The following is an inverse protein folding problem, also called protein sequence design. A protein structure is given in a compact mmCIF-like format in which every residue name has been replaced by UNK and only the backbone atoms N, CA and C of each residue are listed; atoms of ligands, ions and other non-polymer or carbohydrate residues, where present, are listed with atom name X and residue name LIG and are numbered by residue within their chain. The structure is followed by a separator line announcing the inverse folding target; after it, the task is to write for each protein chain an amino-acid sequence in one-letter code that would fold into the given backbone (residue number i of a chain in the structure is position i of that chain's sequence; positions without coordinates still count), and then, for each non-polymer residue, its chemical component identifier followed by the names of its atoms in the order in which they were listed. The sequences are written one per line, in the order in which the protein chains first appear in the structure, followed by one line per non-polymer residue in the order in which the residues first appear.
data_IF_059650947015
#
_entry.id   IF_059650947015
#
_cell.length_a   1.000
_cell.length_b   1.000
_cell.length_c   1.000
_cell.angle_alpha   90.00
_cell.angle_beta   90.00
_cell.angle_gamma   90.00
#
_symmetry.space_group_name_H-M   'P 1'
#
loop_
_entity.id
_entity.type
_entity.pdbx_description
1 polymer ?
#
# COMPACT_ATOMS: atom_id res chain seq x y z
N UNK A 1 1.69 -8.23 -2.89
CA UNK A 1 1.16 -9.14 -3.78
C UNK A 1 2.49 -9.06 -4.32
N UNK A 2 2.75 -10.22 -5.19
CA UNK A 2 4.03 -10.32 -6.02
C UNK A 2 3.62 -11.11 -7.09
N UNK A 3 4.40 -11.39 -8.63
CA UNK A 3 4.47 -12.39 -9.12
C UNK A 3 4.58 -13.46 -9.27
N UNK A 4 4.35 -14.37 -10.08
CA UNK A 4 5.07 -15.80 -10.02
C UNK A 4 5.76 -15.43 -11.40
N UNK A 5 6.55 -16.65 -12.12
CA UNK A 5 7.38 -17.01 -12.87
C UNK A 5 6.55 -17.14 -13.91
N UNK A 6 5.00 -17.82 -13.77
CA UNK A 6 4.15 -18.54 -15.03
C UNK A 6 3.54 -17.13 -15.32
N UNK A 7 3.07 -16.17 -13.75
CA UNK A 7 2.21 -15.17 -14.58
C UNK A 7 3.16 -14.19 -14.80
N UNK A 8 4.39 -13.97 -14.58
CA UNK A 8 5.42 -13.01 -15.96
C UNK A 8 5.04 -13.75 -17.19
N UNK A 9 5.49 -14.94 -17.08
CA UNK A 9 5.74 -15.55 -19.15
C UNK A 9 4.30 -15.53 -19.51
N UNK A 10 3.36 -15.42 -18.59
CA UNK A 10 1.74 -15.88 -19.21
C UNK A 10 2.16 -14.05 -20.11
N UNK A 11 2.23 -13.04 -19.32
CA UNK A 11 2.44 -11.55 -19.69
C UNK A 11 3.34 -11.52 -21.07
N UNK A 12 4.66 -12.32 -20.91
CA UNK A 12 5.25 -12.35 -21.87
C UNK A 12 4.96 -12.29 -23.64
N UNK A 13 4.63 -13.99 -23.38
CA UNK A 13 4.26 -14.58 -24.20
C UNK A 13 2.86 -14.23 -25.01
N UNK A 14 2.16 -13.58 -24.19
CA UNK A 14 1.44 -12.56 -24.86
C UNK A 14 1.40 -11.31 -25.55
N UNK A 15 2.47 -10.84 -24.86
CA UNK A 15 2.96 -9.40 -25.87
C UNK A 15 3.44 -10.28 -26.85
N UNK A 16 4.32 -11.55 -27.24
CA UNK A 16 4.67 -11.70 -28.31
C UNK A 16 3.93 -12.29 -29.45
N UNK A 17 2.18 -11.99 -28.88
CA UNK A 17 1.67 -12.53 -29.39
C UNK A 17 0.71 -13.84 -30.06
N UNK A 18 1.20 -14.33 -28.87
CA UNK A 18 0.66 -15.86 -28.69
C UNK A 18 -0.51 -15.84 -27.85
N UNK A 19 -1.74 -15.80 -28.32
CA UNK A 19 -3.34 -16.13 -28.49
C UNK A 19 -3.93 -16.86 -27.39
N UNK A 20 -3.53 -17.89 -27.56
CA UNK A 20 -4.40 -19.22 -27.16
C UNK A 20 -3.81 -20.21 -25.65
N UNK A 21 -4.54 -20.38 -24.86
CA UNK A 21 -4.12 -21.15 -24.00
C UNK A 21 -3.41 -21.98 -23.78
N UNK A 22 -3.80 -22.90 -25.11
CA UNK A 22 -3.16 -24.45 -25.06
C UNK A 22 -1.25 -23.64 -25.78
N UNK A 23 -1.45 -22.86 -26.58
CA UNK A 23 0.05 -22.37 -26.86
C UNK A 23 0.64 -21.66 -26.06
N UNK A 24 0.15 -20.94 -24.89
CA UNK A 24 1.11 -20.50 -23.91
C UNK A 24 1.34 -21.65 -22.88
N UNK A 25 0.48 -22.49 -22.67
CA UNK A 25 0.72 -23.64 -22.07
C UNK A 25 2.27 -24.09 -22.13
N UNK A 26 1.73 -24.51 -23.51
CA UNK A 26 3.32 -25.52 -24.60
C UNK A 26 4.44 -24.37 -23.92
N UNK A 27 4.57 -22.98 -24.78
CA UNK A 27 5.39 -22.47 -24.26
C UNK A 27 6.45 -22.31 -22.99
N UNK A 28 5.46 -22.20 -22.13
CA UNK A 28 5.56 -22.19 -20.66
C UNK A 28 6.06 -23.62 -20.08
N UNK A 29 5.55 -24.56 -20.38
CA UNK A 29 6.04 -25.92 -20.21
C UNK A 29 4.69 -26.34 -19.15
N UNK A 30 3.60 -26.07 -18.96
CA UNK A 30 2.35 -25.63 -17.88
C UNK A 30 1.52 -26.55 -18.51
N UNK A 31 0.74 -26.91 -17.60
CA UNK A 31 -0.45 -27.63 -17.57
C UNK A 31 -1.55 -26.43 -18.33
N UNK A 32 -2.63 -27.01 -18.36
CA UNK A 32 -3.56 -25.82 -18.75
C UNK A 32 -4.27 -25.32 -17.74
N UNK A 33 -4.56 -26.18 -16.46
CA UNK A 33 -4.48 -26.15 -15.02
C UNK A 33 -4.30 -25.04 -14.43
N UNK A 34 -2.64 -25.04 -14.50
CA UNK A 34 -2.01 -23.59 -13.98
C UNK A 34 -1.49 -22.31 -14.57
N UNK A 35 -1.90 -22.09 -15.96
CA UNK A 35 -2.45 -21.43 -16.95
C UNK A 35 -3.56 -20.58 -16.42
N UNK A 36 -4.68 -21.12 -15.88
CA UNK A 36 -5.77 -20.54 -15.52
C UNK A 36 -5.79 -20.32 -14.06
N UNK A 37 -5.20 -20.93 -13.23
CA UNK A 37 -5.07 -20.65 -12.12
C UNK A 37 -4.57 -19.17 -12.03
N UNK A 38 -3.14 -18.78 -12.87
CA UNK A 38 -2.28 -18.02 -12.75
C UNK A 38 -3.25 -16.56 -13.77
N UNK A 39 -4.05 -17.18 -14.70
CA UNK A 39 -4.83 -16.24 -15.23
C UNK A 39 -5.86 -15.36 -14.30
N UNK A 40 -6.56 -15.80 -13.22
CA UNK A 40 -7.19 -15.89 -12.51
C UNK A 40 -6.89 -15.03 -11.40
N UNK A 41 -5.23 -15.25 -10.99
CA UNK A 41 -4.50 -13.96 -10.14
C UNK A 41 -4.13 -12.76 -11.26
N UNK A 42 -4.13 -13.22 -12.40
CA UNK A 42 -3.41 -11.89 -13.17
C UNK A 42 -4.74 -10.87 -13.31
N UNK A 43 -5.84 -11.76 -13.28
CA UNK A 43 -7.24 -10.74 -13.65
C UNK A 43 -7.65 -10.19 -12.20
N UNK A 44 -6.99 -10.68 -11.18
CA UNK A 44 -7.48 -9.86 -10.14
C UNK A 44 -6.35 -8.76 -9.87
N UNK A 45 -5.56 -8.89 -10.29
CA UNK A 45 -3.95 -7.64 -10.49
C UNK A 45 -4.30 -6.55 -11.32
N UNK A 46 -5.65 -7.10 -12.05
CA UNK A 46 -6.07 -6.34 -13.46
C UNK A 46 -4.94 -6.24 -14.68
N UNK A 47 -4.55 -7.30 -14.83
CA UNK A 47 -3.45 -7.29 -15.72
C UNK A 47 -4.09 -7.74 -17.05
N UNK A 48 -4.68 -8.87 -16.85
CA UNK A 48 -5.75 -9.85 -18.03
C UNK A 48 -6.95 -9.67 -17.51
N UNK A 49 -8.04 -9.55 -18.71
CA UNK A 49 -9.14 -9.77 -18.79
C UNK A 49 -9.21 -11.21 -19.39
N UNK A 50 -10.20 -12.53 -18.42
CA UNK A 50 -10.25 -13.68 -19.20
C UNK A 50 -11.81 -13.41 -19.82
N UNK A 51 -12.13 -13.78 -20.94
CA UNK A 51 -12.88 -13.73 -21.86
C UNK A 51 -13.50 -15.57 -22.26
N UNK A 52 -14.65 -15.85 -22.48
CA UNK A 52 -14.92 -16.72 -23.06
C UNK A 52 -13.99 -17.55 -23.90
N UNK A 53 -13.89 -17.52 -25.18
CA UNK A 53 -12.22 -17.97 -25.75
C UNK A 53 -11.28 -16.95 -25.82
N UNK A 54 -10.50 -17.15 -24.10
CA UNK A 54 -9.20 -16.93 -23.65
C UNK A 54 -8.77 -15.63 -23.28
N UNK A 55 -8.23 -14.77 -23.09
CA UNK A 55 -7.78 -13.60 -22.27
C UNK A 55 -7.10 -12.63 -23.38
N UNK A 56 -7.36 -11.44 -22.47
CA UNK A 56 -6.67 -10.11 -23.65
C UNK A 56 -5.73 -9.46 -22.29
N UNK A 57 -4.94 -8.49 -22.24
CA UNK A 57 -3.55 -7.55 -21.56
C UNK A 57 -4.93 -6.53 -21.57
N UNK A 58 -4.81 -6.40 -20.06
CA UNK A 58 -5.82 -4.86 -19.49
C UNK A 58 -5.28 -3.75 -20.47
N UNK A 59 -5.95 -2.82 -21.19
CA UNK A 59 -5.11 -1.86 -21.66
C UNK A 59 -4.80 -0.48 -20.34
N UNK A 60 -4.16 -1.15 -18.70
CA UNK A 60 -4.18 0.16 -18.20
C UNK A 60 -2.37 0.24 -18.06
N UNK A 61 -2.34 1.37 -17.66
CA UNK A 61 -0.73 1.77 -17.68
C UNK A 61 0.40 1.04 -17.15
N UNK A 62 -0.19 0.51 -16.36
CA UNK A 62 1.24 -0.55 -15.59
C UNK A 62 1.03 -2.26 -15.83
N UNK A 63 0.03 -1.96 -16.95
CA UNK A 63 0.00 -3.13 -17.78
C UNK A 63 1.06 -3.03 -19.01
N UNK A 64 0.70 -2.19 -19.65
CA UNK A 64 1.70 -1.98 -20.82
C UNK A 64 3.16 -1.66 -20.78
N UNK A 65 3.48 -0.69 -19.22
CA UNK A 65 4.58 -0.69 -18.93
C UNK A 65 5.26 -2.45 -18.49
N UNK A 66 4.81 -3.01 -17.78
CA UNK A 66 5.19 -4.33 -17.28
C UNK A 66 5.42 -5.16 -18.69
N UNK A 67 4.36 -4.90 -19.96
CA UNK A 67 4.70 -5.81 -21.23
C UNK A 67 6.18 -5.51 -21.62
N UNK A 68 5.72 -3.99 -22.02
CA UNK A 68 6.98 -3.65 -22.73
C UNK A 68 8.46 -3.88 -21.99
N UNK A 69 8.25 -3.55 -20.37
CA UNK A 69 9.49 -4.47 -20.05
C UNK A 69 10.35 -5.28 -20.36
N UNK A 70 9.24 -6.65 -20.26
CA UNK A 70 9.22 -8.12 -20.49
C UNK A 70 9.59 -8.56 -21.51
N UNK A 71 9.52 -7.99 -22.77
CA UNK A 71 9.62 -7.93 -23.93
C UNK A 71 11.21 -7.17 -24.14
N UNK A 72 11.76 -6.39 -23.74
CA UNK A 72 12.84 -5.46 -24.15
C UNK A 72 13.72 -6.29 -22.91
N UNK A 73 13.38 -6.90 -22.03
CA UNK A 73 14.47 -7.46 -20.69
C UNK A 73 13.75 -8.98 -20.18
N UNK A 74 13.57 -9.98 -21.29
CA UNK A 74 12.93 -10.81 -21.01
C UNK A 74 13.36 -11.63 -19.19
N UNK A 75 14.99 -11.30 -19.30
CA UNK A 75 15.18 -11.81 -17.40
C UNK A 75 14.68 -11.56 -16.46
N UNK A 76 13.91 -10.05 -16.81
CA UNK A 76 12.42 -9.55 -15.93
C UNK A 76 11.74 -10.55 -15.38
N UNK A 77 11.21 -11.67 -15.95
CA UNK A 77 10.73 -12.46 -15.28
C UNK A 77 11.02 -13.45 -14.16
N UNK A 78 12.26 -13.43 -14.53
CA UNK A 78 12.92 -14.15 -13.12
C UNK A 78 13.48 -12.75 -11.98
N UNK A 79 12.99 -11.74 -12.23
CA UNK A 79 13.95 -10.92 -11.43
C UNK A 79 12.67 -9.95 -10.86
N UNK A 80 11.24 -10.18 -11.50
CA UNK A 80 10.11 -9.61 -10.76
C UNK A 80 9.42 -10.69 -10.22
N UNK A 81 9.85 -11.68 -9.95
CA UNK A 81 8.98 -12.77 -9.37
C UNK A 81 8.88 -12.60 -7.68
N UNK A 82 8.05 -13.55 -7.39
CA UNK A 82 7.87 -13.27 -5.96
C UNK A 82 8.11 -12.06 -4.74
N UNK A 83 8.57 -12.02 -4.02
CA UNK A 83 8.79 -10.54 -3.41
C UNK A 83 9.78 -10.03 -3.26
N UNK A 84 10.38 -9.82 -4.97
CA UNK A 84 11.16 -8.83 -5.72
C UNK A 84 10.52 -7.34 -5.25
N UNK A 85 9.42 -7.23 -6.24
CA UNK A 85 9.36 -5.98 -6.45
C UNK A 85 8.80 -5.37 -5.08
N UNK A 86 8.18 -5.92 -3.88
CA UNK A 86 7.99 -5.23 -2.52
C UNK A 86 10.26 -4.46 -2.18
N UNK A 87 10.56 -5.25 -2.50
CA UNK A 87 12.05 -5.43 -2.03
C UNK A 87 12.41 -3.68 -3.36
N UNK A 88 12.44 -3.72 -4.57
CA UNK A 88 12.43 -2.61 -5.16
C UNK A 88 11.63 -1.42 -5.06
N UNK A 89 10.50 -1.10 -4.75
CA UNK A 89 9.37 -0.87 -3.82
C UNK A 89 10.02 0.43 -2.81
N UNK A 90 10.58 -0.50 -1.74
CA UNK A 90 11.41 0.68 -0.91
C UNK A 90 12.75 0.82 -1.64
N UNK A 91 13.67 0.16 -2.39
CA UNK A 91 14.87 1.20 -3.43
C UNK A 91 14.20 2.26 -3.59
N UNK A 92 13.02 2.25 -4.09
CA UNK A 92 12.65 3.88 -4.73
C UNK A 92 13.30 5.15 -4.80
N UNK A 93 13.30 5.06 -3.30
CA UNK A 93 14.39 6.19 -2.06
C UNK A 93 15.29 5.40 -1.64
N UNK A 94 16.05 6.45 -1.21
CA UNK A 94 17.44 5.77 -0.56
C UNK A 94 17.08 5.04 0.85
N UNK A 95 17.60 3.63 0.81
CA UNK A 95 17.17 2.95 1.87
C UNK A 95 18.17 1.90 2.37
N UNK A 96 18.26 1.24 3.77
CA UNK A 96 18.91 0.45 4.42
C UNK A 96 18.33 -1.09 3.99
N UNK A 97 18.90 -2.16 4.44
CA UNK A 97 18.08 -3.00 4.58
C UNK A 97 17.66 -3.37 5.81
N UNK A 98 17.76 -2.83 6.99
CA UNK A 98 17.56 -2.71 8.01
C UNK A 98 16.17 -2.27 7.68
N UNK A 99 15.89 -1.29 6.89
CA UNK A 99 14.28 -0.64 6.94
C UNK A 99 13.38 -1.37 5.62
N UNK A 100 14.38 -1.76 5.18
CA UNK A 100 13.52 -2.95 3.92
C UNK A 100 12.77 -4.09 5.22
N UNK A 101 13.61 -4.55 5.77
CA UNK A 101 13.07 -5.82 6.58
C UNK A 101 11.52 -5.04 7.39
N UNK A 102 11.87 -4.11 8.30
CA UNK A 102 10.98 -3.54 8.99
C UNK A 102 9.75 -3.23 7.86
N UNK A 103 9.54 -2.62 6.95
CA UNK A 103 8.65 -2.46 5.86
C UNK A 103 7.86 -3.51 5.38
N UNK A 104 9.13 -4.43 4.67
CA UNK A 104 8.56 -5.82 3.47
C UNK A 104 8.34 -7.15 4.64
N UNK A 105 8.80 -7.12 6.32
CA UNK A 105 8.73 -8.31 7.08
C UNK A 105 9.27 -9.83 6.23
N UNK A 106 10.38 -9.05 5.46
CA UNK A 106 10.79 -10.48 4.78
C UNK A 106 12.12 -10.83 5.71
N UNK A 107 12.72 -11.74 5.24
CA UNK A 107 13.97 -11.85 6.58
C UNK A 107 15.33 -11.26 5.57
N UNK A 108 16.23 -11.27 6.37
CA UNK A 108 17.76 -11.23 5.85
C UNK A 108 18.25 -11.42 4.88
N UNK A 109 17.59 -12.77 4.68
CA UNK A 109 18.93 -13.70 3.58
C UNK A 109 17.99 -13.42 2.08
N UNK A 110 16.80 -13.41 2.33
CA UNK A 110 15.76 -13.18 1.33
C UNK A 110 16.31 -12.13 0.50
N UNK A 111 16.40 -10.75 1.40
CA UNK A 111 16.63 -9.13 1.13
C UNK A 111 18.18 -9.45 0.09
N UNK A 112 18.97 -9.89 0.94
CA UNK A 112 20.33 -9.62 0.28
C UNK A 112 20.47 -10.46 -0.96
N UNK A 113 20.19 -11.42 -0.62
CA UNK A 113 19.81 -12.55 -2.03
C UNK A 113 19.27 -12.12 -3.26
N UNK A 114 18.17 -11.14 -3.31
CA UNK A 114 17.92 -10.43 -4.67
C UNK A 114 18.35 -9.13 -4.40
N UNK A 115 19.27 -8.51 -3.58
CA UNK A 115 19.73 -7.17 -3.68
C UNK A 115 21.16 -7.70 -4.71
N UNK A 116 22.07 -8.60 -4.33
CA UNK A 116 22.85 -9.20 -5.27
C UNK A 116 22.66 -9.33 -6.55
N UNK A 117 21.08 -10.28 -7.09
CA UNK A 117 20.44 -10.19 -8.65
C UNK A 117 20.35 -9.00 -9.08
N UNK A 118 19.34 -7.60 -7.85
CA UNK A 118 19.63 -6.78 -8.60
C UNK A 118 20.84 -5.55 -8.93
N UNK A 119 21.95 -6.16 -8.54
CA UNK A 119 22.96 -5.28 -8.86
C UNK A 119 23.68 -5.71 -9.83
N UNK A 120 23.84 -7.25 -9.78
CA UNK A 120 24.05 -7.81 -10.98
C UNK A 120 23.62 -7.26 -12.59
N UNK A 121 22.56 -6.80 -12.55
CA UNK A 121 21.55 -6.08 -13.52
C UNK A 121 21.99 -4.70 -13.61
N UNK A 122 22.36 -3.97 -12.61
CA UNK A 122 22.38 -2.49 -12.44
C UNK A 122 20.96 -1.86 -12.24
N UNK A 123 19.93 -2.75 -11.66
CA UNK A 123 18.32 -2.39 -11.30
C UNK A 123 18.58 -1.24 -9.96
N UNK A 124 19.58 -1.84 -8.67
CA UNK A 124 20.08 -0.90 -7.62
C UNK A 124 21.28 -0.49 -7.60
N UNK A 125 21.74 0.06 -7.00
CA UNK A 125 23.02 0.97 -7.06
C UNK A 125 23.45 1.08 -5.12
N UNK A 126 24.95 0.35 -4.54
CA UNK A 126 24.72 0.91 -3.35
C UNK A 126 25.72 1.97 -3.22
N UNK A 127 24.82 3.00 -2.44
CA UNK A 127 25.76 4.30 -1.76
C UNK A 127 25.88 4.27 -0.57
N UNK A 128 27.08 4.57 0.06
CA UNK A 128 27.08 4.61 1.20
C UNK A 128 26.28 2.98 2.18
N UNK A 129 26.66 2.21 2.10
CA UNK A 129 26.14 0.81 2.59
C UNK A 129 24.10 0.84 2.34
N UNK A 130 23.73 1.52 1.91
CA UNK A 130 22.15 2.14 1.29
C UNK A 130 21.96 1.67 -0.33
N UNK A 131 20.83 1.54 -0.63
CA UNK A 131 20.45 0.94 -2.17
C UNK A 131 19.44 2.07 -2.51
N UNK A 132 19.45 1.94 -3.86
CA UNK A 132 18.80 3.19 -4.29
C UNK A 132 17.97 2.61 -6.15
N UNK A 133 17.13 2.81 -6.24
CA UNK A 133 16.69 2.38 -7.94
C UNK A 133 17.54 3.13 -8.71
N UNK A 134 18.38 2.70 -9.79
CA UNK A 134 19.01 2.99 -10.52
C UNK A 134 18.12 3.95 -11.74
N UNK A 135 16.94 4.45 -11.78
CA UNK A 135 16.28 5.42 -12.39
C UNK A 135 17.29 5.91 -13.71
N UNK A 136 18.28 5.82 -14.01
CA UNK A 136 18.92 6.29 -15.41
C UNK A 136 18.86 5.21 -16.31
N UNK A 137 19.51 3.69 -15.54
CA UNK A 137 19.22 2.46 -16.48
C UNK A 137 17.95 1.84 -16.97
N UNK A 138 17.27 2.29 -15.78
CA UNK A 138 15.86 1.64 -15.64
C UNK A 138 13.98 2.32 -15.48
N UNK A 139 14.23 3.26 -15.94
CA UNK A 139 13.30 4.62 -16.07
C UNK A 139 11.71 3.83 -16.16
N UNK A 140 11.63 3.01 -17.67
CA UNK A 140 10.41 2.28 -17.31
C UNK A 140 10.27 1.01 -16.39
N UNK A 141 10.91 0.34 -15.76
CA UNK A 141 10.72 -0.43 -15.06
C UNK A 141 10.97 0.31 -13.86
N UNK A 142 11.00 1.63 -13.25
CA UNK A 142 10.28 2.60 -12.14
C UNK A 142 9.04 2.90 -12.25
N UNK A 143 8.35 3.59 -13.80
CA UNK A 143 7.19 3.83 -14.04
C UNK A 143 6.56 2.73 -13.55
N UNK A 144 6.83 1.25 -14.41
CA UNK A 144 5.73 0.22 -13.89
C UNK A 144 5.69 -0.01 -12.55
N UNK A 145 6.79 0.08 -11.73
CA UNK A 145 6.53 -0.30 -10.47
C UNK A 145 5.99 0.70 -9.14
N UNK A 146 5.99 2.19 -9.86
CA UNK A 146 5.10 3.58 -9.29
C UNK A 146 3.92 3.14 -9.71
N UNK A 147 3.35 2.87 -10.64
CA UNK A 147 1.89 2.56 -11.17
C UNK A 147 1.14 1.14 -10.68
N UNK A 148 1.77 0.01 -10.66
CA UNK A 148 1.82 -1.04 -9.99
C UNK A 148 1.46 -0.71 -8.41
N UNK A 149 2.58 -0.42 -7.64
CA UNK A 149 2.40 0.37 -6.12
C UNK A 149 0.91 1.18 -5.93
N UNK A 150 0.61 2.10 -6.56
CA UNK A 150 -0.61 2.81 -6.94
C UNK A 150 -2.25 2.62 -7.19
N UNK A 151 -1.74 1.25 -8.14
CA UNK A 151 -2.83 -0.01 -8.09
C UNK A 151 -3.22 -0.81 -7.02
N UNK A 152 -2.15 -1.26 -6.49
CA UNK A 152 -2.24 -2.11 -5.25
C UNK A 152 -2.71 -1.22 -3.82
N UNK A 153 -2.08 -0.07 -3.86
CA UNK A 153 -2.08 0.49 -2.77
C UNK A 153 -3.62 0.87 -2.94
N UNK A 154 -4.80 0.85 -3.51
CA UNK A 154 -6.01 1.33 -3.87
C UNK A 154 -7.04 0.47 -4.29
N UNK A 155 -6.94 -0.84 -4.42
CA UNK A 155 -7.53 -1.96 -4.56
C UNK A 155 -7.10 -2.93 -3.55
N UNK A 156 -8.53 -3.74 -3.22
CA UNK A 156 -8.31 -4.93 -2.23
C UNK A 156 -9.47 -5.24 -2.50
N UNK A 157 -9.55 -7.10 -3.19
CA UNK A 157 -10.72 -7.81 -3.29
C UNK A 157 -12.21 -7.78 -2.19
N UNK A 158 -11.57 -7.59 -0.95
CA UNK A 158 -12.24 -7.90 0.37
C UNK A 158 -13.27 -6.17 0.20
N UNK A 159 -12.73 -5.37 -0.44
CA UNK A 159 -13.39 -3.68 -0.57
C UNK A 159 -14.26 -3.37 -1.64
N UNK A 160 -15.09 -2.74 -1.17
CA UNK A 160 -16.25 -2.28 -2.56
C UNK A 160 -15.26 -1.33 -3.50
N UNK A 161 -15.50 -1.79 -4.59
CA UNK A 161 -14.99 -0.87 -6.07
C UNK A 161 -15.67 1.03 -5.14
N UNK A 162 -14.47 2.14 -5.70
CA UNK A 162 -14.90 3.91 -4.78
C UNK A 162 -15.08 4.05 -3.48
N UNK A 163 -14.34 3.12 -2.89
CA UNK A 163 -13.90 2.67 -1.63
C UNK A 163 -12.27 3.49 -1.62
N UNK A 164 -12.02 4.24 -0.55
CA UNK A 164 -10.59 4.59 -0.47
C UNK A 164 -9.70 4.43 0.77
N UNK A 165 -8.51 2.98 0.16
CA UNK A 165 -7.87 2.67 1.28
C UNK A 165 -7.13 3.15 1.52
N UNK A 166 -6.70 3.22 3.37
CA UNK A 166 -6.10 3.92 3.89
C UNK A 166 -4.81 3.81 4.10
N UNK A 167 -5.38 2.12 5.00
CA UNK A 167 -4.01 0.90 5.37
C UNK A 167 -4.28 -0.66 4.55
N UNK A 168 -3.39 -1.20 4.06
CA UNK A 168 -4.12 -2.19 4.08
C UNK A 168 -2.54 -3.51 4.76
N UNK A 169 -2.55 -4.53 5.03
CA UNK A 169 -2.00 -5.65 5.44
C UNK A 169 -2.49 -6.86 4.98
N UNK A 170 -2.06 -8.03 5.73
CA UNK A 170 -2.84 -9.15 5.21
C UNK A 170 -3.71 -9.49 6.61
N UNK A 171 -3.62 -8.83 7.97
CA UNK A 171 -4.29 -8.72 8.81
C UNK A 171 -5.45 -7.50 9.34
N UNK A 172 -5.40 -6.13 8.41
CA UNK A 172 -6.01 -5.35 8.43
C UNK A 172 -5.90 -4.21 7.20
N UNK A 173 -7.42 -4.14 7.22
CA UNK A 173 -7.56 -2.90 6.22
C UNK A 173 -8.32 -2.25 6.71
N UNK A 174 -7.94 -0.65 6.42
CA UNK A 174 -8.56 0.46 7.03
C UNK A 174 -8.93 1.34 5.80
N UNK A 175 -9.93 1.38 5.16
CA UNK A 175 -10.76 1.80 4.56
C UNK A 175 -12.11 2.83 4.62
N UNK A 176 -12.47 4.08 3.78
CA UNK A 176 -13.65 4.92 3.89
C UNK A 176 -14.18 4.48 2.40
N UNK A 177 -15.70 4.97 2.38
CA UNK A 177 -16.67 4.82 1.48
C UNK A 177 -17.97 5.93 1.91
N UNK A 178 -18.72 6.39 0.87
CA UNK A 178 -20.07 7.19 1.69
C UNK A 178 -21.15 6.30 1.62
N UNK A 179 -21.66 4.81 1.20
CA UNK A 179 -22.09 4.16 1.52
C UNK A 179 -21.86 2.95 2.66
N UNK A 180 -23.03 2.75 3.46
CA UNK A 180 -23.12 1.54 4.32
C UNK A 180 -22.52 0.26 3.94
N UNK A 181 -21.56 -0.30 4.65
CA UNK A 181 -20.58 -1.45 4.66
C UNK A 181 -20.87 -2.50 5.65
N UNK A 182 -21.11 -4.02 5.40
CA UNK A 182 -20.92 -4.96 6.62
C UNK A 182 -19.39 -5.07 7.07
N UNK A 183 -18.52 -3.82 7.33
CA UNK A 183 -17.42 -4.12 8.15
C UNK A 183 -17.30 -2.96 9.45
N UNK A 184 -16.80 -2.91 10.45
CA UNK A 184 -16.13 -2.50 11.34
C UNK A 184 -15.93 -1.16 11.52
N UNK A 185 -16.98 -0.02 11.80
CA UNK A 185 -16.61 0.83 12.03
C UNK A 185 -15.62 1.57 12.59
N UNK A 186 -14.75 2.45 12.16
CA UNK A 186 -13.25 2.88 13.05
C UNK A 186 -13.11 4.54 12.48
N UNK A 187 -11.93 4.63 13.17
CA UNK A 187 -11.66 5.88 12.94
C UNK A 187 -12.19 7.19 13.48
N UNK A 188 -12.35 8.16 12.60
CA UNK A 188 -13.35 9.49 12.84
C UNK A 188 -15.07 8.83 12.71
N UNK A 189 -15.30 7.72 12.10
CA UNK A 189 -16.51 7.69 12.47
C UNK A 189 -16.87 7.00 13.73
N UNK A 190 -15.96 6.46 14.53
CA UNK A 190 -16.10 6.19 15.58
C UNK A 190 -16.17 7.33 17.04
N UNK A 191 -15.46 8.22 16.71
CA UNK A 191 -14.98 9.52 17.71
C UNK A 191 -16.18 10.50 18.07
N UNK A 192 -17.51 9.48 17.69
CA UNK A 192 -18.88 9.89 18.51
C UNK A 192 -19.05 9.39 19.86
N UNK A 193 -18.51 7.97 19.88
CA UNK A 193 -18.69 7.29 21.33
C UNK A 193 -17.81 7.64 22.14
N UNK A 194 -16.95 8.40 21.74
CA UNK A 194 -15.43 8.52 22.85
C UNK A 194 -16.41 10.02 23.00
N UNK A 195 -17.57 11.09 22.92
CA UNK A 195 -17.89 12.04 22.89
C UNK A 195 -16.75 13.61 22.21
N UNK A 196 -16.48 13.05 20.99
CA UNK A 196 -16.44 13.81 19.77
C UNK A 196 -17.23 14.06 18.58
N UNK A 197 -18.07 14.81 18.80
CA UNK A 197 -19.07 14.56 17.89
C UNK A 197 -18.65 15.00 16.83
N UNK A 198 -18.24 14.52 15.34
CA UNK A 198 -17.87 14.95 13.88
C UNK A 198 -18.84 14.50 12.92
N UNK A 199 -19.12 15.29 11.99
CA UNK A 199 -19.87 15.46 10.88
C UNK A 199 -18.88 14.74 9.91
N UNK A 200 -19.07 13.35 9.27
CA UNK A 200 -18.19 13.30 8.32
C UNK A 200 -19.04 13.01 7.09
N UNK A 201 -18.85 13.16 5.88
CA UNK A 201 -18.97 13.29 4.56
C UNK A 201 -18.92 11.79 4.35
N UNK A 202 -18.08 11.12 4.87
CA UNK A 202 -17.85 9.72 4.45
C UNK A 202 -17.87 8.71 5.80
N UNK A 203 -17.71 7.27 5.66
CA UNK A 203 -17.67 6.52 6.69
C UNK A 203 -16.26 5.31 6.74
N UNK A 204 -16.03 5.54 7.88
CA UNK A 204 -14.54 4.65 7.89
C UNK A 204 -14.57 3.57 8.56
N UNK A 205 -14.00 2.25 8.24
CA UNK A 205 -14.33 0.94 8.20
C UNK A 205 -12.96 0.14 8.27
N UNK A 206 -12.77 -0.13 9.27
CA UNK A 206 -11.89 -2.09 9.33
C UNK A 206 -12.42 -3.42 8.58
N UNK A 207 -11.44 -4.12 8.02
CA UNK A 207 -11.42 -5.02 8.12
C UNK A 207 -10.38 -6.22 8.78
N UNK A 208 -10.74 -7.15 9.52
CA UNK A 208 -11.81 -8.17 9.59
C UNK A 208 -12.82 -7.52 10.19
N UNK A 209 -13.86 -7.95 10.23
CA UNK A 209 -15.01 -7.52 11.25
C UNK A 209 -14.51 -7.65 12.68
N UNK A 210 -14.60 -7.04 13.69
CA UNK A 210 -13.80 -6.76 14.96
C UNK A 210 -14.47 -5.81 15.89
N UNK A 211 -15.11 -6.32 17.53
CA UNK A 211 -15.14 -4.76 18.15
C UNK A 211 -13.51 -4.25 18.78
N UNK A 212 -13.41 -2.98 18.05
CA UNK A 212 -11.84 -2.17 18.27
C UNK A 212 -12.18 -1.34 19.79
N UNK A 213 -11.11 -1.61 20.20
CA UNK A 213 -10.85 -0.31 21.27
C UNK A 213 -10.09 0.73 20.91
N UNK A 214 -10.16 1.51 21.92
CA UNK A 214 -9.53 2.87 21.80
C UNK A 214 -8.28 3.06 21.15
N UNK A 215 -7.34 2.33 21.64
CA UNK A 215 -6.12 2.14 20.87
C UNK A 215 -6.12 1.52 18.86
N UNK A 216 -6.89 0.70 19.09
CA UNK A 216 -7.42 0.47 18.02
C UNK A 216 -7.95 1.40 16.85
N UNK A 217 -8.79 2.46 17.42
CA UNK A 217 -9.49 3.25 16.65
C UNK A 217 -8.56 4.52 16.65
N UNK A 218 -7.92 4.81 17.38
CA UNK A 218 -6.58 6.06 17.23
C UNK A 218 -5.34 5.49 15.87
N UNK A 219 -5.08 4.44 15.91
CA UNK A 219 -3.89 3.92 15.29
C UNK A 219 -4.88 3.81 13.99
N UNK A 220 -5.92 3.61 13.70
CA UNK A 220 -6.76 3.07 12.32
C UNK A 220 -6.85 4.92 11.64
N UNK A 221 -7.14 5.99 12.74
CA UNK A 221 -7.23 7.22 12.58
C UNK A 221 -5.90 7.83 12.16
N UNK A 222 -4.64 7.53 12.67
CA UNK A 222 -3.68 7.44 11.96
C UNK A 222 -3.17 7.72 10.65
N UNK A 223 -3.10 6.23 10.49
CA UNK A 223 -3.37 5.91 9.06
C UNK A 223 -3.95 6.43 8.01
N UNK A 224 -5.06 7.07 8.78
CA UNK A 224 -6.05 8.34 7.55
C UNK A 224 -5.49 9.62 7.52
N UNK A 225 -4.98 10.05 8.65
CA UNK A 225 -4.09 11.31 8.39
C UNK A 225 -3.00 10.93 7.82
N UNK A 226 -1.99 10.24 8.11
CA UNK A 226 -1.27 9.69 7.35
C UNK A 226 -1.06 9.77 5.62
N UNK A 227 -2.13 9.31 5.06
CA UNK A 227 -2.44 9.34 4.01
C UNK A 227 -3.10 10.46 3.15
N UNK A 228 -4.17 11.26 4.03
CA UNK A 228 -5.03 12.12 3.38
C UNK A 228 -4.46 13.78 3.81
N UNK A 229 -3.16 13.52 4.62
CA UNK A 229 -2.61 15.17 5.18
C UNK A 229 -3.24 16.18 5.42
N UNK A 230 -4.76 15.66 5.88
CA UNK A 230 -5.99 17.19 6.16
C UNK A 230 -5.64 17.59 7.26
N UNK A 231 -5.71 18.85 7.34
CA UNK A 231 -5.34 18.95 8.29
C UNK A 231 -6.45 19.54 9.63
N UNK A 232 -7.85 19.71 9.22
CA UNK A 232 -8.73 18.89 10.67
C UNK A 232 -8.96 17.80 10.96
N UNK A 233 -8.76 16.61 9.87
CA UNK A 233 -8.47 15.25 10.21
C UNK A 233 -7.09 15.47 11.55
N UNK A 234 -5.82 15.81 11.22
CA UNK A 234 -5.16 16.25 12.26
C UNK A 234 -5.21 17.13 13.64
N UNK A 235 -6.21 17.64 13.83
CA UNK A 235 -6.99 18.74 14.36
C UNK A 235 -7.78 17.68 15.18
N UNK A 236 -8.61 16.67 14.50
CA UNK A 236 -9.45 15.45 15.29
C UNK A 236 -8.46 14.60 16.33
N UNK A 237 -7.54 14.29 15.61
CA UNK A 237 -6.78 12.99 16.27
C UNK A 237 -5.87 13.87 17.00
N UNK A 238 -5.60 15.32 17.27
CA UNK A 238 -5.03 15.68 19.02
C UNK A 238 -6.12 15.79 19.89
N UNK A 239 -7.71 16.54 19.33
CA UNK A 239 -8.39 16.29 20.48
C UNK A 239 -8.52 14.56 21.17
N UNK A 240 -8.79 13.71 19.96
CA UNK A 240 -9.29 12.74 20.63
C UNK A 240 -7.71 11.87 21.43
N UNK A 241 -6.54 12.35 21.17
CA UNK A 241 -4.95 12.21 21.93
C UNK A 241 -5.81 12.45 23.39
N UNK A 242 -5.37 13.73 23.42
CA UNK A 242 -6.10 14.80 24.87
C UNK A 242 -7.07 14.19 25.41
N UNK A 243 -8.23 13.54 25.06
CA UNK A 243 -9.30 12.95 25.44
C UNK A 243 -8.49 11.37 26.09
N UNK A 244 -8.08 10.95 25.45
CA UNK A 244 -7.49 9.51 25.82
C UNK A 244 -5.99 9.28 26.15
N UNK A 245 -5.62 10.89 26.61
CA UNK A 245 -4.11 10.47 27.18
C UNK A 245 -3.53 9.21 27.80
N UNK A 246 -4.66 9.51 28.64
CA UNK A 246 -3.91 8.14 30.10
C UNK A 246 -3.27 6.87 28.87
N UNK A 247 -4.56 6.02 27.68
CA UNK A 247 -4.67 5.10 26.90
C UNK A 247 -3.79 5.13 26.13
N UNK A 248 -3.28 6.51 25.51
CA UNK A 248 -3.03 6.76 24.62
C UNK A 248 -1.13 7.10 24.80
N UNK A 249 -0.62 7.66 26.00
CA UNK A 249 0.35 7.94 25.94
C UNK A 249 1.35 7.10 25.09
N UNK A 250 1.35 5.66 25.45
CA UNK A 250 2.45 5.11 25.13
C UNK A 250 3.15 4.73 23.69
N UNK A 251 1.79 5.30 22.57
CA UNK A 251 1.84 4.79 21.13
C UNK A 251 3.16 5.72 20.81
N UNK A 252 3.96 5.24 20.27
CA UNK A 252 5.19 5.49 19.43
C UNK A 252 4.81 6.09 17.48
N UNK A 253 4.65 6.71 17.48
CA UNK A 253 3.98 7.23 15.94
C UNK A 253 4.33 8.63 15.54
N UNK A 254 5.18 8.97 14.62
CA UNK A 254 5.74 10.27 13.97
C UNK A 254 4.37 11.42 14.43
N UNK A 255 3.33 11.19 13.33
CA UNK A 255 2.56 12.59 13.96
C UNK A 255 1.74 12.59 15.26
N UNK A 256 1.83 11.15 16.03
CA UNK A 256 1.36 11.78 17.61
C UNK A 256 2.39 12.27 18.33
N UNK A 257 4.17 12.34 17.47
CA UNK A 257 5.09 12.44 18.81
C UNK A 257 5.30 14.08 18.36
N UNK A 258 4.98 14.42 16.83
CA UNK A 258 4.12 16.41 16.56
C UNK A 258 3.71 16.91 17.08
N UNK A 259 2.20 16.04 17.32
CA UNK A 259 1.31 16.54 18.24
C UNK A 259 1.97 17.21 19.93
N UNK A 260 2.27 15.66 20.55
CA UNK A 260 2.93 16.26 21.48
C UNK A 260 3.94 17.21 21.76
N UNK A 261 4.60 17.41 20.83
CA UNK A 261 5.77 18.93 20.54
C UNK A 261 4.98 19.93 20.65
N UNK A 262 3.45 19.81 19.67
CA UNK A 262 2.90 20.96 19.42
C UNK A 262 1.85 21.55 21.20
N UNK A 263 1.87 20.25 21.71
CA UNK A 263 1.30 20.76 23.01
C UNK A 263 2.23 21.25 24.12
N UNK A 264 3.74 20.90 23.54
CA UNK A 264 4.38 21.63 24.34
C UNK A 264 4.87 23.43 24.21
N UNK A 265 3.91 23.62 22.97
CA UNK A 265 4.71 25.07 22.31
C UNK A 265 5.06 24.86 21.27
N UNK A 266 5.96 24.15 20.79
CA UNK A 266 6.22 23.82 19.88
C UNK A 266 5.59 24.31 18.13
N UNK A 267 5.87 24.82 17.13
CA UNK A 267 5.04 24.86 15.92
C UNK A 267 6.35 23.97 14.64
N UNK A 268 5.23 23.44 14.53
CA UNK A 268 4.99 22.56 13.31
C UNK A 268 4.57 22.96 11.88
N UNK A 269 4.88 22.80 10.93
CA UNK A 269 4.67 23.32 9.47
C UNK A 269 3.50 21.99 9.04
N UNK A 270 2.29 22.87 8.75
CA UNK A 270 1.00 21.39 7.85
C UNK A 270 0.54 21.32 9.42
N UNK A 271 0.91 21.08 10.64
CA UNK A 271 0.12 21.02 12.14
C UNK A 271 -1.14 21.96 12.28
N UNK A 272 -1.92 21.43 13.24
CA UNK A 272 -2.73 22.85 14.14
C UNK A 272 -1.83 23.75 15.04
N UNK A 273 -1.89 24.46 15.40
CA UNK A 273 -1.34 25.22 16.30
C UNK A 273 -2.66 24.77 17.64
N UNK A 274 -1.18 25.39 18.91
CA UNK A 274 -1.44 25.07 20.34
C UNK A 274 -3.03 25.77 20.66
N UNK A 275 -3.49 26.99 19.82
CA UNK A 275 -4.41 27.94 20.03
C UNK A 275 -5.46 27.21 19.54
N UNK A 276 -5.45 26.76 18.31
CA UNK A 276 -6.62 25.96 17.52
C UNK A 276 -7.03 24.75 17.96
N UNK A 277 -6.13 23.93 18.72
CA UNK A 277 -6.52 22.35 19.35
C UNK A 277 -6.87 23.35 20.77
N UNK A 278 -6.86 23.84 21.71
CA UNK A 278 -7.03 24.47 22.93
C UNK A 278 -8.86 25.11 22.41
N UNK A 279 -8.90 26.08 21.16
CA UNK A 279 -10.30 26.49 20.63
C UNK A 279 -11.11 25.56 20.70
N UNK A 280 -10.75 24.48 19.61
CA UNK A 280 -11.60 23.17 19.52
C UNK A 280 -11.77 22.12 20.84
N UNK A 281 -10.57 22.27 21.68
CA UNK A 281 -10.76 21.50 22.95
C UNK A 281 -12.01 21.92 23.75
N UNK A 282 -12.26 23.24 24.01
CA UNK A 282 -13.06 23.72 24.73
C UNK A 282 -14.68 23.38 24.14
N UNK A 283 -15.23 23.37 22.80
CA UNK A 283 -16.03 23.00 22.26
C UNK A 283 -16.53 21.39 22.55
N UNK A 284 -15.60 20.72 23.25
CA UNK A 284 -16.06 19.67 23.64
C UNK A 284 -15.34 18.97 25.05
N UNK A 285 -15.16 19.79 25.82
CA UNK A 285 -14.71 20.11 27.20
C UNK A 285 -13.51 19.24 27.43
N UNK A 286 -12.88 19.40 26.64
CA UNK A 286 -11.59 18.68 26.85
C UNK A 286 -10.48 19.22 27.22
N UNK A 287 -9.82 18.91 28.08
CA UNK A 287 -8.70 19.64 29.00
C UNK A 287 -7.42 19.45 28.33
N UNK A 288 -6.45 20.47 27.65
CA UNK A 288 -5.45 20.56 27.32
C UNK A 288 -4.13 20.89 28.34
#
# INVERSE_FOLDING_TARGET
MGFTTTQLGIVYEKGNGKNGINEIALALKKSKSQIYRALKDLDKMNIVRIKRRGFELMSNTHTSYLVNNLLNHPNLISLLSGSSIQIIQECLSITSVSKIVDKTKLNNATIYNWIKKFQKVSIIKKINNQYLFNTKLWADLKNFIIEFKKFNDSVDPRVKPNSKIYFKNKDLIVFSTKTLENASFTAFSKYKEFGINILTTKNYYSLPFKKKNVVDIFIDSLYVVEKEKDFRNLLFVALFYLKNKKKLGKINNIILNNIKKILKGEHINDYPSLLEIKERAKVYNIKV
#
